data_IF_702339182017
#
_entry.id   IF_702339182017
#
_cell.length_a   1.000
_cell.length_b   1.000
_cell.length_c   1.000
_cell.angle_alpha   90.00
_cell.angle_beta   90.00
_cell.angle_gamma   90.00
#
_symmetry.space_group_name_H-M   'P 1'
#
loop_
_entity.id
_entity.type
_entity.pdbx_description
1 polymer ?
#
# COMPACT_ATOMS: atom_id res chain seq x y z
N UNK A 1 1.73 16.80 27.71
CA UNK A 1 1.65 15.63 28.30
C UNK A 1 0.96 14.81 27.29
N UNK A 2 2.19 14.29 26.20
CA UNK A 2 1.55 14.07 24.62
C UNK A 2 1.42 12.35 24.99
N UNK A 3 0.01 11.87 25.15
CA UNK A 3 0.21 10.08 25.52
C UNK A 3 0.25 9.82 24.06
N UNK A 4 1.28 9.07 23.89
CA UNK A 4 1.71 8.23 22.14
C UNK A 4 0.66 7.48 22.47
N UNK A 5 0.06 7.07 21.81
CA UNK A 5 -0.35 5.86 21.06
C UNK A 5 0.75 4.95 20.27
N UNK A 6 1.06 4.12 21.01
CA UNK A 6 2.02 3.53 20.55
C UNK A 6 1.45 2.23 19.00
N UNK A 7 1.02 2.51 18.21
CA UNK A 7 0.61 1.53 17.27
C UNK A 7 2.18 0.51 17.14
N UNK A 8 1.96 -0.34 17.08
CA UNK A 8 2.48 -1.54 16.78
C UNK A 8 2.05 -1.86 15.50
N UNK A 9 2.99 -1.01 14.41
CA UNK A 9 3.26 -1.16 12.95
C UNK A 9 3.94 -2.40 12.65
N UNK A 10 3.48 -3.42 11.80
CA UNK A 10 4.31 -4.57 11.32
C UNK A 10 5.52 -4.15 10.79
N UNK A 11 6.82 -5.01 11.03
CA UNK A 11 7.82 -4.32 11.19
C UNK A 11 8.92 -4.19 9.86
N UNK A 12 8.01 -4.41 8.71
CA UNK A 12 8.05 -4.17 7.61
C UNK A 12 7.44 -2.50 6.94
N UNK A 13 7.13 -1.76 7.50
CA UNK A 13 6.52 -0.63 7.78
C UNK A 13 7.65 0.61 7.84
N UNK A 14 7.98 1.70 7.16
CA UNK A 14 8.89 2.63 7.56
C UNK A 14 7.79 3.85 6.92
N UNK A 15 7.44 4.41 7.90
CA UNK A 15 6.66 6.07 7.85
C UNK A 15 7.46 6.98 8.42
N UNK A 16 7.57 8.52 7.71
CA UNK A 16 8.44 9.41 8.01
C UNK A 16 7.71 10.63 7.68
N UNK A 17 7.67 11.68 8.07
CA UNK A 17 7.37 13.09 8.20
C UNK A 17 8.30 14.11 7.70
N UNK A 18 8.12 14.55 6.00
CA UNK A 18 9.08 15.04 5.61
C UNK A 18 8.85 16.95 6.03
N UNK A 19 9.75 17.52 6.50
CA UNK A 19 9.43 18.86 6.44
C UNK A 19 10.56 19.67 5.41
N UNK A 20 9.74 20.65 4.51
CA UNK A 20 9.99 21.24 4.34
C UNK A 20 10.14 22.87 3.91
N UNK A 21 11.32 23.68 4.28
CA UNK A 21 11.53 24.87 4.16
C UNK A 21 11.39 25.99 3.10
N UNK A 22 10.72 26.57 3.08
CA UNK A 22 10.49 27.71 2.24
C UNK A 22 11.52 29.12 2.94
N UNK A 23 11.57 29.52 2.03
CA UNK A 23 12.71 31.04 2.51
C UNK A 23 11.59 32.19 1.81
N UNK A 24 10.54 32.55 3.26
CA UNK A 24 10.28 33.90 3.11
C UNK A 24 9.98 33.90 4.46
N UNK A 25 9.90 35.65 5.02
CA UNK A 25 9.66 35.66 6.51
C UNK A 25 8.28 35.29 7.36
N UNK A 26 8.18 34.49 7.05
CA UNK A 26 6.57 33.51 7.72
C UNK A 26 6.92 32.09 6.78
N UNK A 27 7.65 31.73 7.82
CA UNK A 27 7.68 30.34 7.51
C UNK A 27 6.70 29.32 8.20
N UNK A 28 5.92 29.14 6.78
CA UNK A 28 5.01 27.85 7.04
C UNK A 28 6.05 26.53 6.56
N UNK A 29 5.51 25.83 7.31
CA UNK A 29 6.39 24.50 7.95
C UNK A 29 5.13 23.90 7.11
N UNK A 30 5.27 23.08 5.67
CA UNK A 30 5.16 22.18 4.95
C UNK A 30 5.20 20.80 5.95
N UNK A 31 4.66 20.27 5.95
CA UNK A 31 5.10 18.77 6.72
C UNK A 31 4.14 17.84 5.44
N UNK A 32 5.07 16.38 4.99
CA UNK A 32 4.24 15.93 4.50
C UNK A 32 4.71 14.15 4.87
N UNK A 33 4.04 13.38 5.06
CA UNK A 33 4.10 11.78 5.34
C UNK A 33 4.44 11.12 4.31
N UNK A 34 5.50 10.40 4.34
CA UNK A 34 5.70 9.16 3.25
C UNK A 34 5.59 8.06 4.17
N UNK A 35 5.49 7.25 3.31
CA UNK A 35 5.63 5.64 3.78
C UNK A 35 5.85 4.59 2.60
N UNK A 36 6.70 3.88 3.32
CA UNK A 36 7.25 2.48 2.75
C UNK A 36 6.78 1.06 2.97
N UNK A 37 6.12 0.19 2.62
CA UNK A 37 6.13 -0.40 2.99
C UNK A 37 6.03 -2.27 1.98
N UNK A 38 6.50 -3.31 2.49
CA UNK A 38 6.34 -4.26 2.24
C UNK A 38 4.70 -5.30 2.64
N UNK A 39 4.35 -5.34 1.43
CA UNK A 39 2.83 -5.80 1.65
C UNK A 39 2.33 -7.10 2.06
N UNK A 40 3.40 -8.23 1.93
CA UNK A 40 3.51 -9.24 2.03
C UNK A 40 2.90 -10.37 0.57
N UNK A 41 3.28 -9.88 -0.15
CA UNK A 41 2.28 -10.67 -1.77
C UNK A 41 1.03 -10.57 -1.54
N UNK A 42 0.29 -9.34 -2.35
CA UNK A 42 -0.86 -8.39 -2.58
C UNK A 42 -1.26 -9.07 -4.40
N UNK A 43 -1.79 -10.47 -4.20
CA UNK A 43 -2.40 -11.04 -5.60
C UNK A 43 -3.60 -10.75 -5.14
N UNK A 44 -4.22 -10.36 -6.46
CA UNK A 44 -5.55 -11.31 -6.93
C UNK A 44 -5.91 -13.06 -6.87
N UNK A 45 -7.25 -12.94 -7.53
CA UNK A 45 -7.61 -14.66 -7.46
C UNK A 45 -7.40 -15.24 -8.80
N UNK A 46 -6.58 -14.43 -9.66
CA UNK A 46 -6.79 -15.07 -11.04
C UNK A 46 -5.02 -15.44 -12.11
N UNK A 47 -4.98 -16.40 -12.20
CA UNK A 47 -3.63 -17.08 -12.74
C UNK A 47 -3.26 -15.87 -13.87
N UNK A 48 -1.93 -15.62 -13.79
CA UNK A 48 -1.46 -15.44 -15.26
C UNK A 48 -0.40 -15.83 -15.68
N UNK A 49 -1.06 -16.72 -16.71
CA UNK A 49 -0.22 -17.68 -17.52
C UNK A 49 1.11 -17.46 -17.73
N UNK A 50 1.69 -16.25 -17.50
CA UNK A 50 3.16 -15.96 -17.69
C UNK A 50 4.32 -15.72 -16.55
N UNK A 51 3.38 -15.81 -15.35
CA UNK A 51 3.82 -16.15 -14.14
C UNK A 51 3.66 -16.98 -13.54
N UNK A 52 4.75 -17.18 -12.12
CA UNK A 52 4.57 -18.75 -10.90
C UNK A 52 3.97 -18.07 -9.79
N UNK A 53 2.60 -17.58 -10.33
CA UNK A 53 1.85 -16.88 -9.16
C UNK A 53 0.41 -18.59 -8.72
N UNK A 54 0.87 -19.81 -9.37
CA UNK A 54 0.07 -20.84 -8.66
C UNK A 54 -0.38 -20.94 -7.44
N UNK A 55 0.57 -20.46 -6.16
CA UNK A 55 0.65 -20.57 -4.76
C UNK A 55 -1.32 -19.90 -4.01
N UNK A 56 -1.21 -18.83 -5.04
CA UNK A 56 -2.11 -17.50 -5.01
C UNK A 56 -3.36 -17.47 -5.36
N UNK A 57 -3.56 -18.98 -5.78
CA UNK A 57 -4.97 -19.10 -6.26
C UNK A 57 -6.05 -19.70 -5.39
N UNK A 58 -7.15 -20.09 -5.72
CA UNK A 58 -8.37 -20.68 -4.87
C UNK A 58 -8.24 -22.02 -4.29
N UNK A 59 -7.67 -22.83 -5.22
CA UNK A 59 -7.74 -24.18 -5.10
C UNK A 59 -5.96 -24.50 -4.89
N UNK A 60 -4.68 -23.64 -4.70
CA UNK A 60 -3.80 -23.62 -4.47
C UNK A 60 -3.83 -24.01 -2.53
N UNK A 61 -2.13 -24.35 -2.50
CA UNK A 61 -2.15 -24.80 -1.00
C UNK A 61 -2.29 -23.56 0.07
N UNK A 62 -2.27 -22.28 -0.09
CA UNK A 62 -2.65 -20.75 0.90
C UNK A 62 -4.03 -21.06 0.34
N UNK A 63 -5.30 -21.22 0.05
CA UNK A 63 -6.81 -21.35 -0.38
C UNK A 63 -6.88 -19.70 -0.84
N UNK A 64 -5.95 -19.00 -1.41
CA UNK A 64 -6.39 -17.62 -1.46
C UNK A 64 -7.56 -17.10 -2.36
N UNK A 65 -8.79 -17.25 -1.48
CA UNK A 65 -10.02 -16.88 -2.67
C UNK A 65 -10.26 -15.42 -2.29
N UNK A 66 -11.05 -15.37 -3.18
CA UNK A 66 -11.75 -13.89 -3.32
C UNK A 66 -12.14 -12.95 -1.87
N UNK A 67 -12.90 -14.37 -0.75
CA UNK A 67 -12.82 -13.16 0.53
C UNK A 67 -11.27 -12.95 0.91
N UNK A 68 -10.78 -13.39 1.24
CA UNK A 68 -8.90 -13.10 1.43
C UNK A 68 -8.46 -12.05 0.84
N UNK A 69 -8.44 -12.05 -0.45
CA UNK A 69 -8.19 -11.25 -1.14
C UNK A 69 -9.20 -9.55 -0.62
N UNK A 70 -10.05 -9.72 -0.57
CA UNK A 70 -11.33 -8.85 -0.31
C UNK A 70 -10.18 -8.26 1.46
N UNK A 71 -10.38 -8.71 1.79
CA UNK A 71 -10.17 -8.80 3.58
C UNK A 71 -8.59 -8.33 3.42
N UNK A 72 -7.45 -8.42 2.75
CA UNK A 72 -6.18 -8.06 2.07
C UNK A 72 -6.17 -6.44 2.27
N UNK A 73 -7.09 -5.99 1.02
CA UNK A 73 -6.82 -5.15 0.72
C UNK A 73 -8.10 -3.82 1.70
N UNK A 74 -9.04 -4.27 1.88
CA UNK A 74 -8.92 -3.77 3.22
C UNK A 74 -8.35 -3.72 4.69
N UNK A 75 -7.59 -4.40 4.94
CA UNK A 75 -6.71 -4.35 5.73
C UNK A 75 -5.84 -3.66 5.59
N UNK A 76 -5.14 -3.70 4.54
CA UNK A 76 -4.12 -2.91 3.62
C UNK A 76 -4.50 -1.29 4.07
N UNK A 77 -5.62 -0.95 3.21
CA UNK A 77 -6.27 0.76 3.01
C UNK A 77 -6.45 1.01 4.69
N UNK A 78 -6.85 0.05 5.72
CA UNK A 78 -6.99 0.57 7.08
C UNK A 78 -5.79 0.82 7.57
N UNK A 79 -4.54 0.00 7.25
CA UNK A 79 -2.90 0.76 7.99
C UNK A 79 -2.83 1.62 7.36
N UNK A 80 -2.55 2.17 6.14
CA UNK A 80 -2.45 3.45 5.27
C UNK A 80 -3.16 4.48 6.13
N UNK A 81 -4.60 4.39 5.81
CA UNK A 81 -5.37 5.71 6.85
C UNK A 81 -5.13 5.48 8.35
N UNK A 82 -4.60 4.74 8.85
CA UNK A 82 -4.44 4.86 10.34
C UNK A 82 -2.61 5.72 10.38
N UNK A 83 -1.95 5.16 10.00
CA UNK A 83 -0.57 5.94 9.89
C UNK A 83 -0.76 7.47 9.29
N UNK A 84 -2.14 7.74 8.70
CA UNK A 84 -2.41 9.23 8.30
C UNK A 84 -3.14 9.85 9.08
N UNK A 85 -3.79 9.31 10.35
CA UNK A 85 -4.30 9.92 11.19
C UNK A 85 -5.47 10.58 10.74
N UNK A 86 -4.94 11.72 11.29
CA UNK A 86 -5.87 13.63 10.35
C UNK A 86 -5.60 13.65 8.65
N UNK A 87 -4.40 13.52 8.33
CA UNK A 87 -3.76 13.65 7.32
C UNK A 87 -3.05 12.66 6.30
N UNK A 88 -3.67 11.95 5.24
CA UNK A 88 -3.09 11.20 4.53
C UNK A 88 -1.82 11.40 4.09
N UNK A 89 -1.08 9.81 4.11
CA UNK A 89 0.35 9.85 3.49
C UNK A 89 0.34 10.78 2.20
N UNK A 90 1.34 11.64 2.09
CA UNK A 90 1.43 11.95 0.66
C UNK A 90 1.60 11.29 -0.25
N UNK A 91 3.03 9.91 -0.09
CA UNK A 91 3.05 9.47 -1.18
C UNK A 91 3.29 7.50 -0.18
N UNK A 92 2.58 6.65 -0.45
CA UNK A 92 2.95 5.27 -0.01
C UNK A 92 3.66 4.63 -1.46
N UNK A 93 4.63 3.97 -0.78
CA UNK A 93 5.25 3.01 -1.60
C UNK A 93 5.27 2.01 -1.02
N UNK A 94 4.81 0.88 -1.90
CA UNK A 94 4.11 -0.65 -1.91
C UNK A 94 5.02 -1.41 -2.61
N UNK A 95 5.32 -2.78 -1.87
CA UNK A 95 6.21 -3.77 -2.57
C UNK A 95 5.31 -5.23 -2.73
N UNK A 96 5.62 -5.67 -3.32
CA UNK A 96 5.01 -7.34 -3.53
C UNK A 96 3.53 -7.35 -3.88
N UNK A 97 3.15 -6.23 -4.75
CA UNK A 97 2.33 -6.16 -5.34
C UNK A 97 1.80 -6.77 -6.78
N UNK A 98 1.10 -7.57 -7.38
CA UNK A 98 1.37 -8.14 -8.07
C UNK A 98 0.99 -7.59 -9.59
N UNK A 99 -0.20 -6.71 -9.72
CA UNK A 99 -0.62 -6.00 -11.09
C UNK A 99 -1.37 -4.82 -10.65
N UNK A 100 -1.53 -4.25 -11.97
CA UNK A 100 -2.67 -2.81 -11.94
C UNK A 100 -3.89 -3.19 -11.68
N UNK A 101 -4.71 -4.57 -11.66
CA UNK A 101 -5.99 -4.80 -11.04
C UNK A 101 -6.42 -4.87 -9.77
N UNK A 102 -5.14 -5.19 -8.91
CA UNK A 102 -4.77 -5.31 -7.75
C UNK A 102 -5.00 -4.21 -6.91
N UNK A 103 -3.68 -2.70 -7.47
CA UNK A 103 -4.06 -1.65 -6.96
C UNK A 103 -5.20 -0.69 -7.74
N UNK A 104 -5.98 -1.27 -9.06
CA UNK A 104 -7.05 -0.52 -9.13
C UNK A 104 -8.30 -0.69 -8.04
N UNK A 105 -8.10 -1.96 -7.66
CA UNK A 105 -9.28 -2.45 -6.33
C UNK A 105 -8.72 -2.09 -5.06
N UNK A 106 -7.35 -1.87 -4.88
CA UNK A 106 -6.97 -1.36 -3.30
C UNK A 106 -7.31 0.39 -3.59
N UNK A 107 -7.09 1.18 -4.88
CA UNK A 107 -7.45 2.58 -4.61
C UNK A 107 -8.87 2.62 -4.89
N UNK A 108 -9.57 2.12 -5.87
CA UNK A 108 -11.01 2.47 -5.87
C UNK A 108 -11.92 1.28 -5.30
N UNK A 109 -11.90 0.33 -5.27
CA UNK A 109 -12.63 -0.26 -4.63
C UNK A 109 -12.67 -0.89 -2.82
N UNK A 110 -11.61 -0.72 -2.27
CA UNK A 110 -11.84 -0.97 -0.87
C UNK A 110 -11.75 0.51 -0.21
N UNK A 111 -11.58 0.77 1.00
CA UNK A 111 -11.98 1.97 2.04
C UNK A 111 -11.13 3.31 1.38
N UNK A 112 -9.87 2.84 0.88
CA UNK A 112 -8.67 3.74 0.34
C UNK A 112 -9.35 4.72 -0.63
N UNK A 113 -10.61 3.97 -1.11
CA UNK A 113 -11.30 5.04 -2.63
C UNK A 113 -11.54 6.44 -1.95
N UNK A 114 -11.74 6.42 -0.28
CA UNK A 114 -12.16 8.01 0.14
C UNK A 114 -10.90 9.02 -0.44
N UNK A 115 -9.25 8.36 -0.07
CA UNK A 115 -8.43 9.25 0.01
C UNK A 115 -8.22 9.81 -1.63
N UNK A 116 -8.83 9.25 -2.55
CA UNK A 116 -8.70 9.29 -3.95
C UNK A 116 -7.19 8.99 -4.73
N UNK A 117 -6.65 8.41 -3.84
CA UNK A 117 -5.06 8.33 -4.69
C UNK A 117 -5.04 7.94 -5.80
N UNK A 118 -3.73 8.02 -6.99
CA UNK A 118 -3.71 7.64 -7.88
C UNK A 118 -1.92 6.82 -7.92
N UNK A 119 -2.14 5.61 -9.00
CA UNK A 119 -0.85 5.17 -8.71
C UNK A 119 0.30 5.44 -9.56
N UNK A 120 1.13 4.74 -10.07
CA UNK A 120 2.05 3.87 -10.77
C UNK A 120 2.89 3.14 -10.31
N UNK A 121 3.03 1.71 -10.87
CA UNK A 121 3.85 0.67 -10.70
C UNK A 121 4.96 0.40 -11.81
N UNK A 122 5.77 -0.70 -11.22
CA UNK A 122 7.08 -0.72 -12.42
C UNK A 122 6.39 -1.95 -13.18
N UNK A 123 6.77 -2.44 -14.00
CA UNK A 123 6.76 -4.10 -14.30
C UNK A 123 8.14 -4.80 -14.32
N UNK A 124 8.27 -5.68 -13.24
CA UNK A 124 9.76 -6.48 -13.27
C UNK A 124 9.51 -7.43 -13.91
N UNK A 125 10.97 -7.97 -14.19
CA UNK A 125 11.06 -9.37 -14.46
C UNK A 125 10.80 -10.57 -13.45
N UNK A 126 10.39 -9.63 -12.26
CA UNK A 126 10.21 -11.18 -11.60
C UNK A 126 9.04 -12.35 -11.84
N UNK A 127 9.67 -13.50 -11.66
CA UNK A 127 8.59 -15.02 -11.90
C UNK A 127 7.84 -14.66 -11.34
N UNK A 128 7.51 -14.25 -10.49
CA UNK A 128 6.04 -14.60 -9.52
C UNK A 128 5.22 -13.54 -9.76
N UNK A 129 5.81 -12.42 -10.57
CA UNK A 129 4.68 -11.20 -10.87
C UNK A 129 4.26 -9.92 -10.13
N UNK A 130 5.39 -10.08 -9.01
CA UNK A 130 5.62 -8.83 -8.32
C UNK A 130 6.36 -7.82 -8.22
N UNK A 131 5.96 -6.59 -8.02
CA UNK A 131 6.46 -5.15 -8.16
C UNK A 131 6.15 -4.19 -7.18
N UNK A 132 6.71 -3.08 -7.84
CA UNK A 132 6.71 -1.76 -6.44
C UNK A 132 5.47 -0.93 -7.41
N UNK A 133 4.59 -0.73 -6.46
CA UNK A 133 4.12 0.57 -6.79
C UNK A 133 4.33 2.21 -5.58
N UNK A 134 3.40 3.01 -6.48
CA UNK A 134 3.78 4.26 -5.64
C UNK A 134 2.16 4.65 -6.07
N UNK A 135 1.38 5.15 -4.65
CA UNK A 135 0.51 5.96 -4.43
C UNK A 135 0.63 7.37 -4.18
N UNK A 136 -0.03 8.32 -4.80
CA UNK A 136 -0.15 9.59 -4.57
C UNK A 136 -1.00 10.39 -4.58
#
# INVERSE_FOLDING_TARGET
>A
ILSGVSFLAPSNIIAQEVHGRQASSQQERISFRVVSWNIENLFDTHHDSLKNDHEYLPDAIRHWNYSRYKKKLADVARVITAIGEWNPPALVGLCEVENDTVLRDLTRRSPLKELSYRYVMTNSPDLRGIDVALLY
#
